data_IF_269788374198
#
_entry.id   IF_269788374198
#
_cell.length_a   1.000
_cell.length_b   1.000
_cell.length_c   1.000
_cell.angle_alpha   90.00
_cell.angle_beta   90.00
_cell.angle_gamma   90.00
#
_symmetry.space_group_name_H-M   'P 1'
#
loop_
_entity.id
_entity.type
_entity.pdbx_description
1 polymer ?
#
# COMPACT_ATOMS: atom_id res chain seq x y z
N UNK A 1 -9.84 -15.17 -10.58
CA UNK A 1 -8.85 -13.90 -9.93
C UNK A 1 -8.62 -13.78 -11.72
N UNK A 2 -7.79 -13.18 -11.94
CA UNK A 2 -7.51 -12.44 -13.00
C UNK A 2 -6.06 -12.00 -12.93
N UNK A 3 -5.44 -12.10 -13.70
CA UNK A 3 -3.95 -11.79 -13.68
C UNK A 3 -3.04 -11.30 -15.04
N UNK A 4 -2.76 -10.14 -14.92
CA UNK A 4 -2.53 -8.78 -16.28
C UNK A 4 -0.68 -8.78 -15.88
N UNK A 5 0.16 -9.36 -16.95
CA UNK A 5 1.21 -9.76 -16.61
C UNK A 5 2.35 -8.99 -17.47
N UNK A 6 3.14 -8.22 -17.54
CA UNK A 6 4.31 -7.68 -18.08
C UNK A 6 5.37 -9.24 -19.34
N UNK A 7 4.77 -9.20 -20.46
CA UNK A 7 5.37 -9.91 -21.77
C UNK A 7 6.17 -9.18 -22.49
N UNK A 8 7.75 -9.94 -22.24
CA UNK A 8 8.94 -9.11 -23.28
C UNK A 8 8.45 -9.15 -24.64
N UNK A 9 8.40 -7.52 -24.55
CA UNK A 9 8.01 -6.95 -25.84
C UNK A 9 6.69 -6.04 -26.26
N UNK A 10 5.99 -6.20 -24.42
CA UNK A 10 4.67 -5.56 -24.42
C UNK A 10 4.20 -5.15 -23.07
N UNK A 11 5.40 -4.47 -22.45
CA UNK A 11 4.77 -4.08 -21.03
C UNK A 11 3.97 -3.73 -20.43
N UNK A 12 3.05 -3.59 -19.55
CA UNK A 12 2.02 -3.11 -18.67
C UNK A 12 2.21 -1.30 -18.62
N UNK A 13 3.83 -1.41 -17.88
CA UNK A 13 4.44 -0.36 -17.46
C UNK A 13 5.85 0.05 -17.79
N UNK A 14 6.09 1.07 -18.15
CA UNK A 14 7.89 1.31 -18.54
C UNK A 14 8.28 1.24 -17.03
N UNK A 15 9.62 0.42 -17.02
CA UNK A 15 10.79 0.05 -16.09
C UNK A 15 10.77 1.46 -14.97
N UNK A 16 10.66 1.00 -14.05
CA UNK A 16 10.59 2.05 -13.10
C UNK A 16 9.52 2.97 -13.01
N UNK A 17 8.05 2.71 -13.91
CA UNK A 17 7.22 3.57 -13.93
C UNK A 17 5.87 3.11 -13.20
N UNK A 18 5.06 3.85 -12.99
CA UNK A 18 3.64 3.03 -12.70
C UNK A 18 2.49 3.74 -13.70
N UNK A 19 2.60 3.94 -14.58
CA UNK A 19 2.21 5.11 -15.58
C UNK A 19 1.94 3.84 -16.30
N UNK A 20 0.01 3.40 -17.01
CA UNK A 20 0.33 2.06 -17.58
C UNK A 20 0.61 2.35 -19.22
N UNK A 21 0.38 2.02 -20.00
CA UNK A 21 0.85 1.64 -21.65
C UNK A 21 -0.84 2.26 -21.98
N UNK A 22 -0.77 2.62 -22.99
CA UNK A 22 -2.25 2.81 -23.75
C UNK A 22 -3.17 1.46 -24.12
N UNK A 23 -2.17 0.31 -24.43
CA UNK A 23 -3.03 -1.07 -24.83
C UNK A 23 -3.55 -1.72 -23.78
N UNK A 24 -2.73 -1.32 -22.40
CA UNK A 24 -3.19 -1.91 -20.87
C UNK A 24 -4.23 -1.15 -20.53
N UNK A 25 -4.51 0.54 -20.71
CA UNK A 25 -5.64 0.66 -20.69
C UNK A 25 -7.14 0.34 -21.10
N UNK A 26 -7.10 0.27 -22.13
CA UNK A 26 -7.69 -0.54 -22.95
C UNK A 26 -8.09 -1.70 -22.56
N UNK A 27 -7.48 -2.52 -22.08
CA UNK A 27 -7.81 -3.89 -21.60
C UNK A 27 -8.39 -3.84 -20.67
N UNK A 28 -8.15 -3.34 -19.51
CA UNK A 28 -8.47 -2.47 -18.33
C UNK A 28 -9.94 -2.10 -18.42
N UNK A 29 -9.96 -1.03 -19.37
CA UNK A 29 -11.60 -0.74 -19.60
C UNK A 29 -12.61 -1.53 -20.19
N UNK A 30 -11.91 -2.29 -20.88
CA UNK A 30 -12.86 -3.87 -21.20
C UNK A 30 -13.53 -4.38 -19.92
N UNK A 31 -12.13 -4.97 -18.96
CA UNK A 31 -12.34 -6.00 -18.01
C UNK A 31 -13.65 -4.78 -17.04
N UNK A 32 -13.33 -3.80 -16.95
CA UNK A 32 -14.18 -2.84 -15.98
C UNK A 32 -15.93 -3.22 -16.31
N UNK A 33 -16.37 -3.05 -17.43
CA UNK A 33 -17.70 -3.51 -17.92
C UNK A 33 -17.99 -4.39 -17.32
N UNK A 34 -17.69 -6.04 -17.37
CA UNK A 34 -17.05 -7.01 -17.17
C UNK A 34 -17.55 -7.01 -15.16
N UNK A 35 -16.82 -6.42 -14.89
CA UNK A 35 -16.34 -6.22 -13.41
C UNK A 35 -17.30 -5.37 -13.04
N UNK A 36 -17.48 -4.35 -13.16
CA UNK A 36 -18.89 -3.39 -12.66
C UNK A 36 -20.17 -3.69 -12.55
N UNK A 37 -20.30 -5.13 -13.63
CA UNK A 37 -21.95 -5.74 -13.62
C UNK A 37 -21.97 -6.11 -12.74
N UNK A 38 -21.51 -6.94 -11.98
CA UNK A 38 -21.10 -7.56 -10.73
C UNK A 38 -21.32 -6.64 -9.05
N UNK A 39 -21.72 -7.00 -8.47
CA UNK A 39 -22.16 -6.61 -6.73
C UNK A 39 -20.29 -6.89 -5.56
N UNK A 40 -19.70 -8.09 -6.21
CA UNK A 40 -18.87 -8.39 -5.52
C UNK A 40 -17.40 -7.43 -5.66
N UNK A 41 -17.09 -6.78 -4.15
CA UNK A 41 -15.73 -6.48 -4.05
C UNK A 41 -14.70 -6.76 -4.89
N UNK A 42 -13.87 -6.32 -5.06
CA UNK A 42 -12.61 -6.27 -6.07
C UNK A 42 -11.24 -6.16 -4.78
N UNK A 43 -10.33 -6.98 -4.78
CA UNK A 43 -8.82 -6.54 -4.39
C UNK A 43 -8.05 -6.69 -5.69
N UNK A 44 -7.12 -5.75 -5.68
CA UNK A 44 -6.30 -5.25 -6.73
C UNK A 44 -4.75 -5.27 -5.99
N UNK A 45 -4.04 -6.01 -6.41
CA UNK A 45 -2.36 -6.41 -6.04
C UNK A 45 -1.48 -6.57 -7.23
N UNK A 46 0.01 -5.24 -6.56
CA UNK A 46 0.39 -5.16 -7.99
C UNK A 46 1.57 -5.84 -7.18
N UNK A 47 2.44 -6.03 -8.44
CA UNK A 47 3.51 -6.95 -8.01
C UNK A 47 4.66 -6.56 -9.51
N UNK A 48 6.39 -6.45 -8.48
CA UNK A 48 7.58 -5.98 -9.85
C UNK A 48 8.00 -7.35 -9.22
N UNK A 49 9.57 -7.32 -10.58
CA UNK A 49 10.57 -8.40 -10.17
C UNK A 49 11.40 -8.18 -8.99
N UNK A 50 12.39 -8.72 -8.96
CA UNK A 50 13.54 -8.58 -7.94
C UNK A 50 14.57 -7.29 -8.88
N UNK A 51 14.46 -6.88 -10.09
CA UNK A 51 15.31 -5.54 -10.47
C UNK A 51 15.15 -4.24 -9.59
N UNK A 52 15.97 -4.02 -8.48
CA UNK A 52 16.16 -2.70 -8.04
C UNK A 52 15.43 -1.32 -8.74
N UNK A 53 15.04 -0.86 -8.00
CA UNK A 53 14.29 0.45 -8.44
C UNK A 53 15.32 1.36 -8.21
N UNK A 54 15.72 1.79 -9.31
CA UNK A 54 16.88 3.32 -9.35
C UNK A 54 16.39 4.22 -9.53
N UNK A 55 15.32 4.81 -9.45
CA UNK A 55 14.56 6.06 -10.05
C UNK A 55 15.01 7.20 -8.89
N UNK A 56 14.73 7.00 -7.51
CA UNK A 56 14.73 8.15 -6.78
C UNK A 56 15.66 7.24 -5.30
N UNK A 57 16.11 8.24 -4.38
CA UNK A 57 16.28 7.89 -3.20
C UNK A 57 14.53 7.69 -1.76
N UNK A 58 14.68 6.18 -1.41
CA UNK A 58 13.55 6.19 -0.32
C UNK A 58 12.87 5.54 -1.19
N UNK A 59 12.51 5.48 -2.77
CA UNK A 59 11.41 4.76 -3.62
C UNK A 59 11.99 3.79 -3.95
N UNK A 60 11.13 2.44 -3.55
CA UNK A 60 11.56 0.87 -3.79
C UNK A 60 10.40 0.16 -4.43
N UNK A 61 10.79 -1.19 -4.80
CA UNK A 61 9.24 -1.35 -5.37
C UNK A 61 8.35 -2.38 -4.49
N UNK A 62 8.38 -2.02 -3.30
CA UNK A 62 7.35 -1.60 -2.34
C UNK A 62 6.18 -0.55 -3.05
N UNK A 63 6.76 0.54 -3.00
CA UNK A 63 5.72 2.03 -3.48
C UNK A 63 5.65 1.74 -5.36
N UNK A 64 6.51 1.88 -5.72
CA UNK A 64 6.09 0.90 -6.58
C UNK A 64 5.14 -0.03 -7.45
N UNK A 65 4.94 -1.12 -6.47
CA UNK A 65 4.07 -2.00 -6.56
C UNK A 65 2.78 -1.38 -6.39
N UNK A 66 2.27 -0.48 -5.15
CA UNK A 66 0.94 -0.08 -4.43
C UNK A 66 0.68 0.87 -5.57
N UNK A 67 1.62 1.57 -6.45
CA UNK A 67 1.29 3.01 -7.14
C UNK A 67 0.40 2.48 -8.35
N UNK A 68 1.70 1.03 -9.15
CA UNK A 68 0.93 0.12 -10.15
C UNK A 68 -0.59 -0.20 -9.78
N UNK A 69 -0.90 -0.48 -8.80
CA UNK A 69 -2.02 -0.99 -8.36
C UNK A 69 -2.96 -0.29 -8.10
N UNK A 70 -2.92 0.80 -7.64
CA UNK A 70 -3.07 1.78 -7.83
C UNK A 70 -3.62 2.87 -9.07
N UNK A 71 -2.61 2.76 -10.32
CA UNK A 71 -2.83 3.25 -11.65
C UNK A 71 -3.59 2.43 -12.07
N UNK A 72 -3.92 0.66 -12.04
CA UNK A 72 -5.04 -0.12 -12.39
C UNK A 72 -6.16 0.14 -11.91
N UNK A 73 -6.41 0.54 -10.61
CA UNK A 73 -7.59 0.78 -9.80
C UNK A 73 -8.41 1.91 -10.21
N UNK A 74 -7.56 3.04 -10.93
CA UNK A 74 -8.04 4.47 -11.34
C UNK A 74 -8.51 3.94 -13.32
N UNK A 75 -7.98 3.20 -13.56
CA UNK A 75 -8.53 2.85 -15.19
C UNK A 75 -9.64 1.57 -14.61
N UNK A 76 -9.72 1.16 -14.53
CA UNK A 76 -10.69 0.39 -13.32
C UNK A 76 -12.04 1.18 -13.49
N UNK A 77 -12.37 2.07 -12.31
CA UNK A 77 -13.04 3.16 -12.48
C UNK A 77 -13.19 4.06 -13.20
N UNK A 78 -12.26 4.24 -14.03
CA UNK A 78 -12.71 5.33 -15.22
C UNK A 78 -13.55 4.50 -16.17
N UNK A 79 -12.96 2.98 -16.10
CA UNK A 79 -14.16 1.90 -17.07
C UNK A 79 -15.15 1.32 -16.70
N UNK A 80 -15.79 1.70 -15.55
CA UNK A 80 -17.23 1.28 -14.84
C UNK A 80 -17.63 0.48 -14.16
N UNK A 81 -16.19 0.43 -13.27
CA UNK A 81 -15.89 -0.42 -11.99
C UNK A 81 -16.28 0.88 -10.64
N UNK A 82 -17.17 0.55 -10.10
CA UNK A 82 -17.70 1.10 -9.13
C UNK A 82 -16.57 1.57 -7.78
N UNK A 83 -16.47 2.64 -7.37
CA UNK A 83 -15.89 3.05 -6.51
C UNK A 83 -15.48 2.19 -5.15
N UNK A 84 -16.84 1.85 -4.87
CA UNK A 84 -17.15 1.17 -3.72
C UNK A 84 -17.36 -0.33 -4.06
N UNK A 85 -16.77 -0.60 -4.78
CA UNK A 85 -16.39 -1.94 -5.00
C UNK A 85 -15.20 -2.36 -4.98
N UNK A 86 -14.28 -1.42 -4.60
CA UNK A 86 -12.92 -1.63 -4.38
C UNK A 86 -12.50 -1.79 -2.68
N UNK A 87 -12.35 -3.10 -2.32
CA UNK A 87 -12.30 -3.58 -1.50
C UNK A 87 -10.90 -3.22 0.14
N UNK A 88 -9.99 -3.19 -1.40
CA UNK A 88 -8.43 -3.16 -1.15
C UNK A 88 -7.69 -2.86 -2.32
N UNK A 89 -6.18 -2.23 -2.19
CA UNK A 89 -5.35 -2.37 -2.80
C UNK A 89 -3.96 -2.44 -1.79
N UNK A 90 -3.40 -3.71 -2.79
CA UNK A 90 -1.88 -3.84 -2.18
C UNK A 90 -0.94 -3.75 -3.15
N UNK A 91 0.42 -3.51 -2.77
CA UNK A 91 1.70 -3.57 -3.21
C UNK A 91 2.14 -4.95 -2.43
N UNK A 92 2.94 -5.56 -3.19
CA UNK A 92 3.72 -6.67 -2.61
C UNK A 92 5.10 -6.76 -2.99
N UNK A 93 5.51 -5.46 -3.88
CA UNK A 93 6.71 -5.68 -4.04
C UNK A 93 7.39 -7.14 -5.03
N UNK A 94 8.75 -7.33 -5.10
CA UNK A 94 8.54 -8.93 -5.04
C UNK A 94 8.57 -9.87 -4.52
N UNK A 95 7.68 -9.52 -3.38
CA UNK A 95 7.67 -10.88 -2.10
C UNK A 95 6.93 -12.03 -2.61
N UNK A 96 6.16 -12.00 -3.33
CA UNK A 96 5.30 -12.76 -4.02
C UNK A 96 5.63 -13.20 -5.60
N UNK A 97 6.73 -13.18 -6.50
CA UNK A 97 7.14 -13.92 -7.57
C UNK A 97 6.41 -14.90 -8.25
N UNK A 98 5.92 -14.66 -9.78
CA UNK A 98 5.03 -15.62 -10.35
C UNK A 98 6.27 -16.52 -11.16
N UNK A 99 7.05 -16.15 -11.65
CA UNK A 99 8.61 -17.08 -11.55
C UNK A 99 9.25 -16.92 -10.59
N UNK A 100 9.54 -17.87 -9.97
CA UNK A 100 10.42 -17.98 -8.94
C UNK A 100 11.93 -18.67 -9.08
N UNK A 101 12.03 -18.86 -10.37
CA UNK A 101 13.71 -19.54 -10.98
C UNK A 101 14.13 -18.46 -11.18
N UNK A 102 13.53 -17.16 -12.55
CA UNK A 102 14.12 -15.87 -12.53
C UNK A 102 13.36 -14.88 -11.83
N UNK A 103 14.17 -14.44 -10.48
CA UNK A 103 13.40 -13.10 -9.94
C UNK A 103 12.65 -12.06 -10.89
N UNK A 104 14.10 -11.88 -11.65
CA UNK A 104 13.83 -10.41 -12.69
C UNK A 104 13.14 -11.06 -13.86
N UNK A 105 12.51 -12.09 -14.27
CA UNK A 105 11.73 -12.36 -15.16
C UNK A 105 10.67 -11.33 -15.42
N UNK A 106 10.06 -10.69 -16.48
CA UNK A 106 9.05 -9.80 -16.91
C UNK A 106 7.71 -10.37 -16.34
N UNK A 107 7.78 -11.14 -16.11
CA UNK A 107 5.89 -11.92 -15.94
C UNK A 107 6.02 -11.63 -14.29
N UNK A 108 6.98 -11.52 -13.62
CA UNK A 108 6.94 -10.70 -12.30
C UNK A 108 6.44 -9.59 -12.01
N UNK A 109 6.05 -8.55 -13.05
CA UNK A 109 5.47 -7.32 -12.88
C UNK A 109 4.17 -7.55 -13.60
N UNK A 110 3.25 -7.19 -12.77
CA UNK A 110 1.83 -7.88 -12.80
C UNK A 110 0.99 -7.15 -11.91
N UNK A 111 -0.13 -7.12 -12.61
CA UNK A 111 -1.40 -6.67 -11.68
C UNK A 111 -2.40 -7.98 -11.38
N UNK A 112 -2.37 -8.58 -10.40
CA UNK A 112 -3.74 -9.41 -9.99
C UNK A 112 -4.81 -8.38 -9.71
N UNK A 113 -6.06 -9.14 -10.05
CA UNK A 113 -7.43 -8.46 -9.81
C UNK A 113 -8.24 -10.21 -9.45
N UNK A 114 -8.97 -10.04 -8.33
CA UNK A 114 -9.32 -10.68 -7.43
C UNK A 114 -11.04 -10.50 -7.35
N UNK A 115 -11.88 -11.20 -7.56
CA UNK A 115 -13.07 -10.73 -7.09
C UNK A 115 -13.85 -11.51 -6.01
N UNK A 116 -14.14 -11.02 -4.84
CA UNK A 116 -14.19 -11.23 -3.66
C UNK A 116 -15.46 -11.95 -3.34
N UNK A 117 -15.55 -13.13 -2.79
CA UNK A 117 -17.16 -13.64 -2.24
C UNK A 117 -17.44 -13.13 -0.82
N UNK A 118 -18.48 -13.48 -0.34
CA UNK A 118 -18.74 -11.91 0.65
C UNK A 118 -17.91 -12.64 2.15
N UNK A 119 -17.92 -13.67 2.63
CA UNK A 119 -16.88 -14.06 3.76
C UNK A 119 -15.53 -13.49 3.35
N UNK A 120 -14.74 -13.34 2.56
CA UNK A 120 -13.34 -12.67 2.21
C UNK A 120 -13.53 -11.29 2.68
N UNK A 121 -14.69 -10.60 2.26
CA UNK A 121 -15.31 -9.67 2.24
C UNK A 121 -14.98 -9.16 4.12
N UNK A 122 -15.60 -10.06 4.17
CA UNK A 122 -16.35 -9.83 5.90
C UNK A 122 -14.72 -9.74 6.54
N UNK A 123 -14.32 -10.78 6.82
CA UNK A 123 -13.28 -10.69 6.97
C UNK A 123 -12.46 -9.85 7.38
N UNK A 124 -12.00 -9.42 5.78
CA UNK A 124 -11.04 -8.00 5.73
C UNK A 124 -11.64 -6.42 6.86
N UNK A 125 -12.66 -6.81 6.87
CA UNK A 125 -13.66 -5.83 7.55
C UNK A 125 -13.78 -6.21 9.14
N UNK A 126 -13.89 -6.96 9.65
CA UNK A 126 -13.58 -7.47 10.74
C UNK A 126 -11.98 -7.11 11.35
N UNK A 127 -11.44 -7.41 10.32
CA UNK A 127 -9.90 -7.60 10.66
C UNK A 127 -9.16 -6.01 11.05
N UNK A 128 -9.80 -5.33 10.20
CA UNK A 128 -9.02 -3.56 10.34
C UNK A 128 -10.40 -2.64 11.06
N UNK A 129 -11.25 -3.71 11.38
CA UNK A 129 -12.46 -2.91 12.27
C UNK A 129 -12.64 -2.95 14.07
N UNK A 130 -11.38 -4.40 14.54
CA UNK A 130 -11.50 -4.89 15.95
C UNK A 130 -11.22 -3.77 16.72
N UNK A 131 -11.98 -2.98 17.56
CA UNK A 131 -11.36 -2.15 18.14
C UNK A 131 -10.91 -2.96 20.12
N UNK A 132 -11.08 -3.91 19.94
CA UNK A 132 -10.78 -4.81 21.19
C UNK A 132 -9.33 -5.28 21.51
N UNK A 133 -8.79 -4.67 20.66
CA UNK A 133 -7.12 -4.35 20.27
C UNK A 133 -6.44 -3.10 21.62
N UNK A 134 -5.52 -3.46 22.33
CA UNK A 134 -5.24 -2.22 23.14
C UNK A 134 -4.36 -1.03 21.73
N UNK A 135 -4.82 -0.28 21.72
CA UNK A 135 -5.32 1.16 20.94
C UNK A 135 -3.82 1.70 21.49
N UNK A 136 -2.71 1.68 21.07
CA UNK A 136 -1.53 2.45 21.46
C UNK A 136 -1.63 4.08 21.19
N UNK A 137 -2.56 4.55 22.02
CA UNK A 137 -3.03 6.30 22.13
C UNK A 137 -1.66 7.01 22.57
N UNK A 138 -1.07 7.50 21.59
CA UNK A 138 0.16 8.60 21.67
C UNK A 138 -0.22 10.19 21.76
N UNK A 139 -1.60 10.29 22.17
CA UNK A 139 -1.98 11.51 22.48
C UNK A 139 -2.44 11.44 24.37
N UNK A 140 -2.11 10.21 24.95
CA UNK A 140 -2.28 10.04 26.06
C UNK A 140 -0.79 9.84 26.63
N UNK A 141 -0.21 10.14 27.63
CA UNK A 141 0.79 10.03 28.11
C UNK A 141 0.85 8.84 28.79
N UNK A 142 1.92 7.75 28.68
CA UNK A 142 1.96 6.57 29.93
C UNK A 142 2.20 7.06 30.92
N UNK A 143 1.31 6.04 31.84
CA UNK A 143 1.63 6.08 33.60
C UNK A 143 3.10 6.32 33.91
N UNK A 144 4.08 5.92 33.08
CA UNK A 144 5.40 6.08 33.33
C UNK A 144 5.62 7.62 33.29
N UNK A 145 5.14 8.02 32.17
CA UNK A 145 5.09 9.55 31.88
C UNK A 145 4.61 10.49 32.52
N UNK A 146 3.11 9.86 33.07
CA UNK A 146 2.36 10.82 33.77
C UNK A 146 3.18 10.41 35.66
N UNK A 147 3.98 9.51 35.93
CA UNK A 147 4.54 9.38 37.39
C UNK A 147 5.58 10.08 37.18
N UNK A 148 6.42 10.57 36.11
CA UNK A 148 7.92 10.83 36.18
C UNK A 148 7.03 12.70 36.15
N UNK A 149 6.11 13.03 35.50
CA UNK A 149 5.82 14.19 35.09
C UNK A 149 5.32 14.84 36.53
N UNK A 150 4.35 13.50 37.19
CA UNK A 150 4.53 14.41 38.55
C UNK A 150 5.31 14.58 39.68
N UNK A 151 6.09 13.24 39.83
CA UNK A 151 7.62 13.52 40.46
C UNK A 151 8.44 14.67 40.26
N UNK A 152 8.39 15.11 38.83
CA UNK A 152 8.84 16.41 38.41
C UNK A 152 8.20 17.79 38.86
N UNK A 153 7.06 17.63 39.09
CA UNK A 153 6.00 18.58 39.18
C UNK A 153 6.47 18.90 41.00
N UNK A 154 6.06 17.31 41.78
CA UNK A 154 6.45 17.81 43.37
C UNK A 154 7.79 17.99 43.94
N UNK A 155 9.04 17.83 43.05
CA UNK A 155 10.68 17.66 43.36
C UNK A 155 10.80 19.61 42.89
N UNK A 156 10.22 20.53 42.25
CA UNK A 156 9.93 21.36 41.39
C UNK A 156 11.48 21.54 41.12
N UNK A 157 11.54 20.55 40.08
CA UNK A 157 12.43 20.44 38.92
C UNK A 157 11.87 21.54 37.57
N UNK A 158 10.19 21.55 37.47
CA UNK A 158 10.14 22.14 36.27
C UNK A 158 10.12 23.80 36.81
N UNK A 159 10.82 24.40 37.91
CA UNK A 159 10.99 25.83 37.78
C UNK A 159 12.57 25.89 37.33
N UNK A 160 13.60 24.62 37.02
CA UNK A 160 14.73 24.98 36.35
C UNK A 160 15.00 25.13 34.98
N UNK A 161 14.96 26.24 34.44
CA UNK A 161 15.41 26.35 32.78
C UNK A 161 15.89 25.37 32.39
N UNK A 162 15.81 24.49 31.61
CA UNK A 162 16.51 23.52 30.46
C UNK A 162 17.19 24.63 29.66
N UNK A 163 18.43 24.46 29.75
CA UNK A 163 19.50 24.66 28.77
C UNK A 163 18.97 24.61 27.37
N UNK A 164 18.86 25.45 26.30
CA UNK A 164 18.18 25.42 24.91
C UNK A 164 19.22 24.56 24.50
N UNK A 165 19.39 23.62 23.63
CA UNK A 165 20.55 22.92 22.46
C UNK A 165 21.01 23.71 21.75
N UNK A 166 22.25 23.16 21.94
CA UNK A 166 23.45 24.06 20.59
C UNK A 166 22.97 24.58 19.56
N UNK A 167 22.64 25.79 19.10
CA UNK A 167 22.32 25.55 17.61
C UNK A 167 22.88 24.79 16.49
N UNK A 168 21.68 23.45 16.07
CA UNK A 168 22.48 22.68 15.16
C UNK A 168 22.25 21.21 15.76
N UNK A 169 21.51 21.04 17.37
CA UNK A 169 21.31 19.93 17.95
C UNK A 169 19.80 19.52 17.75
N UNK A 170 19.17 18.70 17.10
CA UNK A 170 18.29 18.28 16.62
C UNK A 170 17.51 17.50 17.83
N UNK A 171 16.63 18.25 18.61
CA UNK A 171 15.45 17.61 19.40
C UNK A 171 14.58 16.36 19.12
N UNK A 172 14.77 15.61 18.65
CA UNK A 172 13.47 14.72 18.80
C UNK A 172 13.57 13.86 20.52
#
# INVERSE_FOLDING_TARGET
>A
RIQIVDRSGRPMFDSGRAELKYYSQDILFELAKTLGSVNNKLSITGHTDSTPFGGRPGYTNWELSADRANTARRALVAGGVRQQQIARVVGLSDSVLFDKEDPNAPVNRRISIIVLNKKTVDNIQSSAGQSDEPLIDLTQPTEEEREAARERLESGEWQQEKEEPAPGELNW
#
